data_IF_754366690459
#
_entry.id   IF_754366690459
#
_cell.length_a   1.000
_cell.length_b   1.000
_cell.length_c   1.000
_cell.angle_alpha   90.00
_cell.angle_beta   90.00
_cell.angle_gamma   90.00
#
_symmetry.space_group_name_H-M   'P 1'
#
loop_
_entity.id
_entity.type
_entity.pdbx_description
1 polymer ?
#
# COMPACT_ATOMS: atom_id res chain seq x y z
N UNK A 1 -6.54 -11.95 -1.23
CA UNK A 1 -6.82 -11.09 -3.01
C UNK A 1 -5.27 -11.73 -3.48
N UNK A 2 -5.04 -11.82 -4.81
CA UNK A 2 -3.61 -12.38 -5.22
C UNK A 2 -2.80 -11.01 -5.47
N UNK A 3 -1.68 -10.91 -4.98
CA UNK A 3 -0.86 -10.02 -4.91
C UNK A 3 -0.47 -9.71 -6.10
N UNK A 4 -0.67 -10.46 -7.76
CA UNK A 4 -0.39 -9.88 -8.97
C UNK A 4 -1.61 -9.57 -9.40
N UNK A 5 -2.76 -9.27 -9.08
CA UNK A 5 -3.80 -8.54 -9.46
C UNK A 5 -3.64 -6.92 -9.40
N UNK A 6 -3.28 -6.85 -7.27
CA UNK A 6 -2.91 -5.38 -7.01
C UNK A 6 -1.95 -4.80 -7.76
N UNK A 7 -0.89 -5.69 -8.32
CA UNK A 7 0.50 -4.86 -8.97
C UNK A 7 0.12 -4.90 -10.50
N UNK A 8 -1.20 -5.35 -11.31
CA UNK A 8 -1.67 -5.05 -12.27
C UNK A 8 -2.62 -3.90 -11.88
N UNK A 9 -3.48 -3.34 -10.98
CA UNK A 9 -4.61 -2.88 -10.90
C UNK A 9 -3.29 -1.43 -10.81
N UNK A 10 -2.02 -1.57 -9.75
CA UNK A 10 -1.00 -0.20 -10.05
C UNK A 10 -0.43 -0.07 -11.20
N UNK A 11 -0.19 -1.08 -11.61
CA UNK A 11 0.93 -0.61 -13.08
C UNK A 11 -0.30 0.10 -14.10
N UNK A 12 -1.52 -0.35 -14.38
CA UNK A 12 -2.22 0.12 -15.19
C UNK A 12 -2.74 1.66 -14.66
N UNK A 13 -3.08 1.90 -13.62
CA UNK A 13 -2.91 3.35 -12.57
C UNK A 13 -1.82 4.09 -13.47
N UNK A 14 -0.27 3.28 -13.33
CA UNK A 14 0.84 4.50 -13.39
C UNK A 14 1.18 4.93 -14.70
N UNK A 15 0.52 3.77 -15.61
CA UNK A 15 0.52 4.06 -16.58
C UNK A 15 -0.25 5.26 -17.17
N UNK A 16 -1.41 5.37 -16.54
CA UNK A 16 -2.33 6.26 -17.22
C UNK A 16 -1.79 7.48 -16.64
N UNK A 17 -0.97 7.68 -15.20
CA UNK A 17 -0.60 9.03 -15.02
C UNK A 17 0.35 9.12 -15.57
N UNK A 18 1.64 8.46 -16.14
CA UNK A 18 2.83 8.87 -17.29
C UNK A 18 2.31 9.49 -18.79
N UNK A 19 0.94 8.86 -19.21
CA UNK A 19 0.71 9.71 -20.79
C UNK A 19 0.37 11.13 -20.44
N UNK A 20 -0.56 11.67 -19.03
CA UNK A 20 -1.16 12.92 -19.17
C UNK A 20 -0.54 14.30 -18.48
N UNK A 21 0.48 13.78 -17.52
CA UNK A 21 1.16 15.11 -16.65
C UNK A 21 2.58 15.45 -17.00
N UNK A 22 3.27 14.17 -17.92
CA UNK A 22 4.68 14.14 -18.23
C UNK A 22 5.47 13.47 -16.62
N UNK A 23 6.90 14.13 -16.44
CA UNK A 23 8.01 13.16 -15.90
C UNK A 23 7.64 13.52 -14.44
N UNK A 24 7.27 14.95 -14.28
CA UNK A 24 6.69 15.42 -13.12
C UNK A 24 5.55 14.83 -12.13
N UNK A 25 4.50 14.66 -13.32
CA UNK A 25 3.24 14.03 -12.52
C UNK A 25 3.58 12.13 -12.85
N UNK A 26 4.58 11.60 -13.05
CA UNK A 26 4.67 10.36 -12.95
C UNK A 26 5.16 10.45 -11.66
N UNK A 27 6.00 10.97 -11.23
CA UNK A 27 6.74 11.55 -9.73
C UNK A 27 5.68 11.66 -8.85
N UNK A 28 4.96 12.47 -8.87
CA UNK A 28 3.94 12.95 -7.91
C UNK A 28 2.79 11.80 -7.83
N UNK A 29 2.45 10.96 -8.80
CA UNK A 29 1.83 9.85 -8.63
C UNK A 29 2.57 8.49 -8.34
N UNK A 30 3.78 8.52 -8.35
CA UNK A 30 4.93 7.30 -8.13
C UNK A 30 4.82 7.77 -6.36
N UNK A 31 5.26 8.53 -5.66
CA UNK A 31 5.50 9.66 -4.52
C UNK A 31 4.02 8.94 -3.69
N UNK A 32 2.78 9.04 -4.08
CA UNK A 32 1.49 9.47 -3.70
C UNK A 32 0.97 7.47 -3.83
N UNK A 33 1.86 6.88 -4.41
CA UNK A 33 1.15 5.55 -4.71
C UNK A 33 1.83 4.82 -3.46
N UNK A 34 3.37 4.92 -3.45
CA UNK A 34 4.34 4.49 -2.32
C UNK A 34 3.65 4.98 -0.97
N UNK A 35 3.04 6.09 -0.70
CA UNK A 35 2.64 6.59 0.44
C UNK A 35 1.02 5.92 0.88
N UNK A 36 0.40 5.98 -0.46
CA UNK A 36 -1.20 5.16 -0.17
C UNK A 36 -0.63 4.15 0.13
N UNK A 37 0.51 2.97 -0.68
CA UNK A 37 0.97 1.51 0.07
C UNK A 37 1.59 1.30 1.37
N UNK A 38 2.21 2.63 1.86
CA UNK A 38 2.84 2.70 3.20
C UNK A 38 1.15 2.71 4.22
N UNK A 39 0.39 3.69 3.80
CA UNK A 39 -1.08 3.67 4.94
C UNK A 39 -1.22 2.37 4.87
N UNK A 40 -1.66 1.83 3.54
CA UNK A 40 -2.44 0.48 3.50
C UNK A 40 -1.95 -0.62 4.39
N UNK A 41 -0.45 -0.64 4.30
CA UNK A 41 0.42 -1.51 4.77
C UNK A 41 0.21 -1.37 6.56
N UNK A 42 0.00 -0.30 6.91
CA UNK A 42 -0.14 0.13 8.22
C UNK A 42 -1.30 0.02 8.35
N UNK A 43 -2.69 0.23 7.93
CA UNK A 43 -4.24 0.11 8.02
C UNK A 43 -4.36 -1.45 7.93
N UNK A 44 -3.73 -2.22 7.40
CA UNK A 44 -3.89 -3.59 6.82
C UNK A 44 -3.34 -4.68 8.40
N UNK A 45 -2.41 -4.14 8.95
CA UNK A 45 -1.51 -4.82 10.45
C UNK A 45 -0.07 -5.37 9.65
N UNK A 46 -0.17 -5.33 8.60
CA UNK A 46 0.93 -6.45 8.11
C UNK A 46 2.30 -5.63 8.15
N UNK A 47 2.14 -4.02 8.77
CA UNK A 47 3.29 -3.57 9.62
C UNK A 47 2.38 -4.25 11.07
N UNK A 48 3.16 -5.22 11.57
CA UNK A 48 2.50 -5.61 12.96
C UNK A 48 2.71 -4.93 13.54
N UNK A 49 2.10 -3.81 14.35
CA UNK A 49 1.88 -2.72 15.12
C UNK A 49 1.06 -3.60 16.18
N UNK A 50 0.21 -4.89 15.95
CA UNK A 50 -0.69 -5.93 16.51
C UNK A 50 -0.36 -6.11 17.67
N UNK A 51 1.68 -6.30 18.16
CA UNK A 51 1.94 -6.21 18.92
C UNK A 51 2.45 -4.86 20.02
N UNK A 52 1.72 -3.87 19.30
CA UNK A 52 2.01 -2.63 20.29
C UNK A 52 0.50 -2.28 20.76
N UNK A 53 -0.71 -2.59 19.74
CA UNK A 53 -1.49 -1.89 20.16
C UNK A 53 -2.67 -3.07 20.54
N UNK A 54 -2.37 -4.47 20.34
CA UNK A 54 -3.35 -5.73 20.78
C UNK A 54 -2.80 -6.53 22.10
N UNK A 55 -3.39 -5.41 23.28
CA UNK A 55 -3.59 -6.35 24.58
C UNK A 55 -3.25 -7.91 24.19
N UNK A 56 -2.90 -8.40 25.27
CA UNK A 56 -2.81 -9.99 25.30
C UNK A 56 -3.77 -10.55 25.39
N UNK A 57 -4.08 -11.76 24.99
CA UNK A 57 -4.70 -13.29 25.31
C UNK A 57 -3.70 -14.15 25.45
N UNK A 58 -2.93 -13.97 26.47
CA UNK A 58 -2.94 -15.24 27.62
C UNK A 58 -3.33 -16.40 28.47
N UNK A 59 -4.26 -16.69 27.90
CA UNK A 59 -5.10 -18.11 27.85
C UNK A 59 -5.50 -18.60 26.60
N UNK A 60 -5.72 -19.96 26.25
CA UNK A 60 -5.87 -20.89 27.76
C UNK A 60 -5.31 -22.53 26.68
N UNK A 61 -4.45 -22.47 27.63
CA UNK A 61 -4.79 -24.58 27.75
C UNK A 61 -5.01 -25.02 26.89
#
# INVERSE_FOLDING_TARGET
>A
MRPSFVGMLVGMALGFAGVIGGFGAFLIVAFLAVVGFVVGKVVEGQIDLSPYLGGGDRSKR
#
